data_IF_213742720983
#
_entry.id   IF_213742720983
#
_cell.length_a   1.000
_cell.length_b   1.000
_cell.length_c   1.000
_cell.angle_alpha   90.00
_cell.angle_beta   90.00
_cell.angle_gamma   90.00
#
_symmetry.space_group_name_H-M   'P 1'
#
loop_
_entity.id
_entity.type
_entity.pdbx_description
1 polymer ?
#
# COMPACT_ATOMS: atom_id res chain seq x y z
N UNK A 1 7.76 -11.49 -27.54
CA UNK A 1 8.17 -10.64 -26.40
C UNK A 1 8.51 -11.37 -25.30
N UNK A 2 9.83 -11.54 -24.71
CA UNK A 2 9.62 -11.85 -23.42
C UNK A 2 9.14 -11.14 -22.54
N UNK A 3 8.73 -11.81 -21.19
CA UNK A 3 7.88 -11.29 -20.06
C UNK A 3 8.91 -9.82 -19.18
N UNK A 4 10.24 -10.22 -19.00
CA UNK A 4 10.84 -8.98 -18.47
C UNK A 4 10.75 -8.18 -19.65
N UNK A 5 10.92 -7.99 -20.85
CA UNK A 5 10.59 -6.86 -22.03
C UNK A 5 9.25 -6.16 -21.61
N UNK A 6 8.00 -6.73 -21.16
CA UNK A 6 7.10 -5.74 -20.74
C UNK A 6 6.91 -5.22 -19.88
N UNK A 7 7.95 -5.54 -19.04
CA UNK A 7 8.16 -5.25 -17.37
C UNK A 7 8.54 -3.90 -17.59
N UNK A 8 10.12 -4.13 -18.48
CA UNK A 8 10.93 -2.77 -18.59
C UNK A 8 10.23 -1.75 -19.39
N UNK A 9 9.32 -2.26 -20.38
CA UNK A 9 8.57 -1.15 -21.89
C UNK A 9 7.37 -0.50 -20.46
N UNK A 10 6.60 -1.01 -19.29
CA UNK A 10 5.60 -0.50 -18.72
C UNK A 10 6.54 0.60 -17.53
N UNK A 11 7.45 -0.05 -17.00
CA UNK A 11 8.52 1.08 -16.31
C UNK A 11 9.07 2.17 -16.57
N UNK A 12 9.76 2.18 -17.96
CA UNK A 12 9.95 2.92 -18.73
C UNK A 12 8.79 4.12 -19.11
N UNK A 13 7.90 3.44 -19.65
CA UNK A 13 6.36 4.55 -19.95
C UNK A 13 5.87 5.32 -18.39
N UNK A 14 6.26 5.02 -17.67
CA UNK A 14 5.95 5.39 -16.20
C UNK A 14 6.79 6.73 -16.19
N UNK A 15 7.85 6.34 -16.47
CA UNK A 15 8.62 7.58 -16.01
C UNK A 15 8.24 9.04 -17.18
N UNK A 16 7.48 9.07 -18.02
CA UNK A 16 6.76 9.96 -18.99
C UNK A 16 6.22 10.46 -18.81
N UNK A 17 5.49 10.61 -16.85
CA UNK A 17 4.71 11.26 -16.34
C UNK A 17 5.66 11.74 -14.57
N UNK A 18 6.84 12.16 -14.48
CA UNK A 18 7.61 12.84 -13.53
C UNK A 18 8.06 14.07 -14.22
N UNK A 19 8.12 15.05 -13.80
CA UNK A 19 8.40 16.24 -14.37
C UNK A 19 9.69 16.75 -13.34
N UNK A 20 10.10 17.79 -13.26
CA UNK A 20 11.18 18.27 -12.49
C UNK A 20 10.27 18.89 -11.12
N UNK A 21 11.05 18.79 -9.94
CA UNK A 21 10.28 19.02 -9.02
C UNK A 21 9.36 18.37 -8.41
N UNK A 22 9.01 17.18 -9.05
CA UNK A 22 7.85 16.04 -8.23
C UNK A 22 8.42 15.14 -6.63
N UNK A 23 7.32 15.16 -5.96
CA UNK A 23 7.38 14.26 -5.19
C UNK A 23 6.88 13.03 -5.23
N UNK A 24 7.73 12.12 -5.41
CA UNK A 24 6.96 10.22 -5.96
C UNK A 24 7.29 9.84 -4.57
N UNK A 25 6.18 8.96 -4.75
CA UNK A 25 6.16 7.73 -3.99
C UNK A 25 6.93 6.78 -4.96
N UNK A 26 7.83 5.96 -3.97
CA UNK A 26 8.62 4.95 -4.94
C UNK A 26 7.86 3.13 -4.99
N UNK A 27 7.58 2.75 -5.09
CA UNK A 27 6.51 1.66 -4.86
C UNK A 27 7.94 0.05 -5.16
N UNK A 28 7.33 -0.82 -4.95
CA UNK A 28 8.04 -2.46 -4.78
C UNK A 28 7.41 -3.12 -5.78
N UNK A 29 8.67 -4.29 -6.03
CA UNK A 29 8.80 -4.85 -6.99
C UNK A 29 9.08 -5.18 -8.44
N UNK A 30 9.54 -6.61 -9.15
CA UNK A 30 10.55 -6.84 -9.77
C UNK A 30 10.10 -5.66 -11.39
N UNK A 31 8.83 -4.89 -11.56
CA UNK A 31 8.67 -4.33 -12.57
C UNK A 31 8.99 -2.82 -12.04
N UNK A 32 8.61 -2.56 -10.85
CA UNK A 32 8.99 -1.27 -10.49
C UNK A 32 10.60 -1.14 -10.39
N UNK A 33 11.62 -1.93 -10.42
CA UNK A 33 12.87 -1.45 -10.24
C UNK A 33 13.73 -1.23 -11.33
N UNK A 34 12.94 -1.56 -12.91
CA UNK A 34 12.91 -0.72 -13.86
C UNK A 34 12.81 0.39 -14.17
N UNK A 35 11.55 0.77 -13.19
CA UNK A 35 11.40 2.39 -13.33
C UNK A 35 12.50 3.26 -12.30
N UNK A 36 12.73 2.64 -11.42
CA UNK A 36 13.57 3.38 -10.15
C UNK A 36 14.73 3.02 -11.18
N UNK A 37 15.32 2.21 -12.29
CA UNK A 37 16.49 2.63 -12.99
C UNK A 37 16.36 3.55 -14.10
N UNK A 38 15.05 3.58 -14.79
CA UNK A 38 15.21 4.39 -15.75
C UNK A 38 15.24 6.11 -15.16
N UNK A 39 14.87 5.46 -14.13
CA UNK A 39 14.59 7.61 -12.91
C UNK A 39 16.08 7.86 -12.64
N UNK A 40 16.89 6.78 -11.92
CA UNK A 40 18.67 7.11 -11.93
C UNK A 40 18.83 7.53 -13.22
N UNK A 41 18.43 6.74 -13.92
CA UNK A 41 19.30 7.55 -14.85
C UNK A 41 18.82 9.11 -15.63
N UNK A 42 17.90 9.40 -15.87
CA UNK A 42 16.65 10.95 -15.63
C UNK A 42 17.45 11.82 -14.83
N UNK A 43 18.01 11.22 -13.16
CA UNK A 43 17.97 12.09 -12.12
C UNK A 43 19.82 12.43 -12.38
N UNK A 44 20.38 11.90 -12.94
CA UNK A 44 21.76 11.44 -13.54
C UNK A 44 22.05 12.41 -14.74
N UNK A 45 21.56 12.85 -15.44
CA UNK A 45 20.59 13.47 -16.92
C UNK A 45 20.38 15.25 -16.27
N UNK A 46 19.69 15.33 -15.05
CA UNK A 46 19.33 16.44 -14.69
C UNK A 46 18.38 16.79 -14.26
N UNK A 47 17.43 15.56 -14.19
CA UNK A 47 16.36 15.80 -13.31
C UNK A 47 15.97 15.75 -11.73
N UNK A 48 15.76 17.22 -11.32
CA UNK A 48 15.70 16.96 -9.67
C UNK A 48 13.84 16.09 -9.53
N UNK A 49 14.28 15.13 -8.47
CA UNK A 49 12.88 14.63 -7.55
C UNK A 49 13.22 14.43 -6.60
N UNK A 50 12.54 14.21 -5.23
CA UNK A 50 12.63 13.51 -4.53
C UNK A 50 11.71 12.50 -3.86
N UNK A 51 12.46 11.25 -3.53
CA UNK A 51 11.39 9.81 -3.50
C UNK A 51 11.15 9.24 -2.10
N UNK A 52 10.09 9.25 -1.77
CA UNK A 52 9.28 8.09 -0.22
C UNK A 52 9.22 6.70 -0.62
N UNK A 53 10.01 5.94 -0.38
CA UNK A 53 10.08 4.26 -0.88
C UNK A 53 9.42 3.61 0.07
N UNK A 54 8.60 2.93 -0.59
CA UNK A 54 7.30 1.63 -0.11
C UNK A 54 8.53 0.44 0.76
N UNK A 55 9.30 0.65 0.19
CA UNK A 55 10.01 -0.75 1.50
C UNK A 55 11.69 -0.52 1.42
N UNK A 56 12.19 -1.41 2.12
CA UNK A 56 13.63 -1.31 2.35
C UNK A 56 14.14 -1.84 1.18
N UNK A 57 13.64 -2.61 0.07
CA UNK A 57 14.47 -2.73 -0.77
C UNK A 57 14.28 -1.57 -1.90
N UNK A 58 13.49 -1.18 -2.13
CA UNK A 58 12.86 0.15 -3.00
C UNK A 58 14.18 1.16 -2.53
N UNK A 59 14.01 1.16 -1.09
CA UNK A 59 15.14 2.38 -0.38
C UNK A 59 16.20 1.74 -1.04
N UNK A 60 16.97 0.92 -0.63
CA UNK A 60 18.42 0.46 -1.44
C UNK A 60 18.29 0.37 -2.42
N UNK A 61 17.73 0.21 -3.57
CA UNK A 61 17.88 0.48 -5.05
C UNK A 61 17.42 1.72 -5.58
N UNK A 62 16.83 2.89 -4.98
CA UNK A 62 17.15 4.21 -5.02
C UNK A 62 17.97 5.09 -4.83
N UNK A 63 18.89 4.56 -3.43
CA UNK A 63 19.83 5.08 -2.91
C UNK A 63 21.38 4.82 -4.24
N UNK A 64 21.31 3.44 -4.84
CA UNK A 64 22.18 3.03 -5.54
C UNK A 64 22.23 3.71 -7.13
N UNK A 65 21.10 3.89 -7.37
CA UNK A 65 20.40 5.04 -8.78
C UNK A 65 20.78 6.56 -8.28
N UNK A 66 21.08 6.77 -6.86
CA UNK A 66 21.43 8.26 -6.45
C UNK A 66 20.15 9.22 -6.88
N UNK A 67 18.94 8.38 -6.58
CA UNK A 67 17.57 9.02 -6.04
C UNK A 67 17.69 10.12 -4.91
N UNK A 68 17.68 10.98 -4.69
CA UNK A 68 16.97 11.58 -3.68
C UNK A 68 16.46 11.12 -2.81
N UNK A 69 16.24 11.22 -1.53
CA UNK A 69 15.31 10.41 -0.97
C UNK A 69 15.04 11.17 0.43
N UNK A 70 13.33 11.29 0.65
CA UNK A 70 12.50 12.18 1.57
C UNK A 70 11.50 11.35 2.47
N UNK A 71 10.74 11.77 3.24
CA UNK A 71 9.86 11.07 4.08
C UNK A 71 8.68 11.44 3.94
N UNK A 72 7.50 10.48 4.08
CA UNK A 72 6.09 11.21 4.16
C UNK A 72 6.11 12.72 5.36
N UNK A 73 6.89 12.71 6.61
CA UNK A 73 6.22 13.54 7.58
C UNK A 73 7.05 14.44 7.09
N UNK A 74 8.14 14.43 6.08
CA UNK A 74 8.33 16.17 5.39
C UNK A 74 7.78 16.39 4.03
N UNK A 75 7.09 15.70 3.29
CA UNK A 75 6.04 15.73 2.23
C UNK A 75 5.15 14.93 2.27
N UNK A 76 3.94 15.48 3.65
CA UNK A 76 2.70 14.60 3.49
C UNK A 76 1.91 14.38 2.06
N UNK A 77 1.63 15.22 1.11
CA UNK A 77 1.36 15.22 -0.53
C UNK A 77 2.47 15.21 -1.55
N UNK A 78 1.86 14.13 -2.03
CA UNK A 78 2.67 13.26 -3.09
C UNK A 78 1.64 13.37 -4.47
N UNK A 79 2.90 13.54 -5.18
CA UNK A 79 2.64 14.28 -7.10
C UNK A 79 2.18 13.25 -7.60
N UNK A 80 3.15 12.23 -7.42
CA UNK A 80 2.60 10.85 -8.28
C UNK A 80 3.63 9.48 -7.44
N UNK A 81 2.56 8.24 -7.24
CA UNK A 81 3.12 6.92 -6.87
C UNK A 81 3.24 6.38 -8.46
N UNK A 82 4.75 5.76 -8.30
CA UNK A 82 4.70 4.24 -9.50
C UNK A 82 4.87 3.27 -8.54
N UNK A 83 4.03 2.18 -8.85
CA UNK A 83 4.45 0.73 -7.87
C UNK A 83 3.70 -0.03 -9.09
N UNK A 84 3.77 -1.41 -8.20
CA UNK A 84 3.11 -2.54 -9.11
C UNK A 84 1.96 -3.38 -8.47
N UNK A 85 1.81 -4.21 -9.05
CA UNK A 85 0.36 -5.24 -8.70
C UNK A 85 0.52 -6.71 -8.73
N UNK A 86 0.11 -7.69 -8.10
CA UNK A 86 -0.49 -8.74 -8.21
C UNK A 86 -0.95 -9.71 -9.37
N UNK A 87 -2.34 -8.32 -9.13
CA UNK A 87 -3.73 -8.56 -10.23
C UNK A 87 -3.95 -7.36 -10.22
N UNK A 88 -4.74 -6.89 -11.90
CA UNK A 88 -5.40 -5.81 -12.39
C UNK A 88 -6.56 -6.43 -12.67
N UNK A 89 -7.49 -5.88 -12.55
CA UNK A 89 -8.99 -6.28 -13.18
C UNK A 89 -9.50 -5.09 -14.10
N UNK A 90 -10.24 -5.11 -14.83
CA UNK A 90 -11.00 -4.30 -15.80
C UNK A 90 -11.60 -3.12 -15.21
N UNK A 91 -11.43 -2.98 -13.82
CA UNK A 91 -11.93 -1.96 -13.68
C UNK A 91 -11.13 -0.92 -12.73
N UNK A 92 -10.12 -1.49 -13.16
CA UNK A 92 -8.63 -0.70 -12.50
C UNK A 92 -8.22 -1.63 -10.88
N UNK A 93 -9.12 -2.32 -10.39
CA UNK A 93 -9.22 -2.81 -8.98
C UNK A 93 -7.66 -3.91 -9.25
N UNK A 94 -7.23 -4.06 -7.12
CA UNK A 94 -5.85 -4.18 -7.64
C UNK A 94 -5.66 -5.72 -6.17
N UNK A 95 -4.91 -6.63 -7.02
CA UNK A 95 -4.21 -7.42 -5.63
C UNK A 95 -3.02 -7.20 -5.37
N UNK A 96 -2.44 -6.00 -3.97
CA UNK A 96 -0.80 -6.00 -3.83
C UNK A 96 -0.84 -6.94 -2.79
N UNK A 97 0.64 -7.04 -2.79
CA UNK A 97 1.27 -7.19 -1.19
C UNK A 97 1.92 -8.47 -1.21
N UNK A 98 2.21 -9.37 -2.14
CA UNK A 98 2.83 -10.18 -2.70
C UNK A 98 4.73 -10.19 -2.25
N UNK A 99 5.57 -8.53 -2.34
CA UNK A 99 6.01 -8.28 -1.85
C UNK A 99 6.06 -8.18 -0.25
N UNK A 100 5.45 -8.01 0.44
CA UNK A 100 4.88 -7.66 2.25
C UNK A 100 5.37 -6.34 2.41
N UNK A 101 5.16 -5.53 1.96
CA UNK A 101 4.96 -4.68 1.87
C UNK A 101 3.81 -2.98 1.95
N UNK A 102 2.65 -4.20 1.77
CA UNK A 102 1.49 -3.60 1.58
C UNK A 102 0.63 -2.44 2.47
N UNK A 103 1.11 -2.29 3.26
CA UNK A 103 0.68 -1.29 4.75
C UNK A 103 1.22 0.23 4.26
N UNK A 104 2.60 0.31 3.63
CA UNK A 104 3.23 1.48 3.57
C UNK A 104 3.18 1.05 2.27
N UNK A 105 2.84 0.78 1.40
CA UNK A 105 2.68 0.98 -0.42
C UNK A 105 1.27 1.66 -0.09
N UNK A 106 0.12 1.22 0.28
CA UNK A 106 -1.15 1.65 0.95
C UNK A 106 -1.17 2.95 0.77
N UNK A 107 -0.11 3.74 2.26
CA UNK A 107 -0.36 4.80 2.82
C UNK A 107 0.45 5.93 1.63
N UNK A 108 1.43 5.69 1.03
CA UNK A 108 1.79 6.21 0.15
C UNK A 108 1.26 6.48 -1.21
N UNK A 109 0.55 5.28 -1.59
CA UNK A 109 -0.57 5.76 -2.77
C UNK A 109 -1.92 6.73 -2.29
N UNK A 110 -2.14 6.03 -0.57
CA UNK A 110 -2.99 7.25 -0.50
C UNK A 110 -2.94 8.90 -0.72
N UNK A 111 -1.66 8.98 -0.35
CA UNK A 111 -1.28 10.64 -0.03
C UNK A 111 -0.52 10.69 -1.20
N UNK A 112 -1.09 10.10 -2.60
CA UNK A 112 -0.89 10.25 -3.78
C UNK A 112 -1.67 11.13 -4.27
N UNK A 113 -1.34 12.30 -5.19
CA UNK A 113 -2.55 13.03 -6.39
C UNK A 113 -2.76 11.65 -7.73
N UNK A 114 -1.74 10.97 -7.88
CA UNK A 114 -1.74 10.09 -8.88
C UNK A 114 -1.17 8.93 -8.70
N UNK A 115 -1.91 7.49 -8.91
CA UNK A 115 -1.21 6.31 -8.56
C UNK A 115 -1.11 5.51 -9.89
N UNK A 116 0.34 5.40 -10.46
CA UNK A 116 0.33 4.62 -11.86
C UNK A 116 1.02 3.23 -11.74
N UNK A 117 0.58 2.40 -11.96
CA UNK A 117 0.58 0.91 -11.46
C UNK A 117 1.46 0.50 -12.90
N UNK A 118 2.40 0.07 -13.08
CA UNK A 118 3.12 -0.57 -13.65
C UNK A 118 3.28 -2.67 -13.41
N UNK A 119 2.60 -3.05 -14.90
CA UNK A 119 2.70 -4.31 -14.77
C UNK A 119 3.36 -5.07 -16.30
N UNK A 120 3.53 -6.17 -16.06
CA UNK A 120 3.26 -6.98 -17.40
C UNK A 120 1.71 -7.79 -17.53
N UNK A 121 1.09 -8.30 -18.44
CA UNK A 121 0.33 -9.19 -19.41
C UNK A 121 -0.13 -9.76 -18.41
N UNK A 122 0.49 -10.62 -17.69
CA UNK A 122 0.11 -12.04 -17.06
C UNK A 122 -0.34 -11.31 -15.42
N UNK A 123 -0.63 -10.22 -15.54
CA UNK A 123 -1.22 -9.34 -14.20
C UNK A 123 -2.35 -9.01 -14.66
N UNK A 124 -3.26 -8.94 -15.55
CA UNK A 124 -4.31 -8.73 -15.98
C UNK A 124 -4.68 -10.05 -16.23
N UNK A 125 -5.67 -10.04 -15.07
CA UNK A 125 -7.39 -11.06 -14.91
C UNK A 125 -8.71 -10.57 -15.12
N UNK A 126 -9.54 -11.25 -15.14
CA UNK A 126 -10.79 -11.50 -15.36
C UNK A 126 -11.74 -10.73 -13.84
N UNK A 127 -11.62 -11.70 -13.05
CA UNK A 127 -11.86 -11.33 -11.99
C UNK A 127 -10.15 -11.33 -10.74
N UNK A 128 -10.32 -10.49 -9.55
CA UNK A 128 -9.70 -10.62 -8.32
C UNK A 128 -9.72 -12.18 -7.80
N UNK A 129 -8.38 -12.08 -7.46
CA UNK A 129 -8.29 -13.27 -6.69
C UNK A 129 -8.49 -15.09 -6.95
N UNK A 130 -8.18 -14.73 -8.75
CA UNK A 130 -7.92 -16.37 -8.98
C UNK A 130 -6.83 -16.37 -9.16
N UNK A 131 -5.56 -16.23 -9.57
CA UNK A 131 -4.32 -16.39 -9.75
C UNK A 131 -3.36 -15.92 -8.66
N UNK A 132 -3.54 -15.29 -7.92
CA UNK A 132 -2.99 -14.59 -6.33
C UNK A 132 -3.82 -14.35 -5.22
N UNK A 133 -3.81 -14.68 -4.44
CA UNK A 133 -4.30 -14.81 -2.82
C UNK A 133 -4.18 -13.32 -2.04
N UNK A 134 -5.17 -13.19 -1.56
CA UNK A 134 -5.35 -11.64 -0.82
C UNK A 134 -4.53 -11.70 0.11
N UNK A 135 -3.65 -10.62 -0.02
CA UNK A 135 -2.53 -10.30 0.76
C UNK A 135 -3.30 -10.22 2.31
N UNK A 136 -3.26 -10.41 3.60
CA UNK A 136 -3.54 -9.58 4.88
C UNK A 136 -2.55 -9.56 5.32
N UNK A 137 -1.82 -7.89 5.71
CA UNK A 137 -0.78 -7.78 6.56
C UNK A 137 -1.53 -7.50 8.25
N UNK A 138 -1.61 -9.00 9.05
CA UNK A 138 -1.89 -8.69 10.21
C UNK A 138 -0.87 -8.34 11.19
N UNK A 139 -1.25 -7.20 11.99
CA UNK A 139 0.11 -6.40 12.68
C UNK A 139 -0.19 -7.41 13.84
N UNK A 140 0.87 -8.20 14.43
CA UNK A 140 0.83 -8.78 15.55
C UNK A 140 0.64 -7.89 17.18
N UNK A 141 0.16 -7.22 17.22
CA UNK A 141 -0.34 -7.00 18.32
C UNK A 141 -0.66 -8.00 19.76
N UNK A 142 -0.88 -8.99 18.98
CA UNK A 142 -1.92 -10.17 19.42
C UNK A 142 -3.30 -9.85 20.09
N UNK A 143 -3.42 -8.98 19.14
CA UNK A 143 -4.96 -8.63 19.29
C UNK A 143 -6.00 -9.67 18.29
N UNK A 144 -7.40 -9.72 19.29
CA UNK A 144 -8.39 -10.94 18.42
C UNK A 144 -9.20 -9.80 17.65
N UNK A 145 -9.24 -10.34 16.40
CA UNK A 145 -10.31 -9.88 15.57
C UNK A 145 -11.01 -10.68 15.47
N UNK A 146 -12.75 -9.97 15.07
CA UNK A 146 -14.00 -10.65 14.98
C UNK A 146 -14.02 -10.77 13.24
N UNK A 147 -14.82 -11.33 12.43
CA UNK A 147 -15.12 -11.77 11.08
C UNK A 147 -15.02 -10.18 10.27
N UNK A 148 -15.49 -9.48 10.91
CA UNK A 148 -16.00 -7.96 10.46
C UNK A 148 -15.07 -6.40 10.48
N UNK A 149 -13.70 -7.26 10.96
CA UNK A 149 -12.47 -6.34 10.88
C UNK A 149 -12.78 -5.74 12.79
N UNK A 150 -13.73 -5.90 14.00
CA UNK A 150 -13.62 -4.97 15.08
C UNK A 150 -12.32 -5.70 16.05
N UNK A 151 -11.98 -4.96 16.68
CA UNK A 151 -10.77 -4.89 17.72
C UNK A 151 -11.41 -4.43 19.16
N UNK A 152 -11.53 -5.05 20.27
CA UNK A 152 -11.47 -4.35 21.25
C UNK A 152 -10.83 -3.10 21.54
N UNK A 153 -10.85 -1.89 21.77
CA UNK A 153 -10.32 -0.58 21.93
C UNK A 153 -9.57 -0.47 23.27
N UNK A 154 -9.99 -1.52 24.37
CA UNK A 154 -9.07 -1.64 25.34
C UNK A 154 -7.94 -2.77 25.51
N UNK A 155 -8.38 -3.74 24.81
CA UNK A 155 -7.39 -4.58 24.35
C UNK A 155 -6.35 -3.81 22.99
N UNK A 156 -6.72 -3.36 22.06
CA UNK A 156 -5.46 -2.74 21.55
C UNK A 156 -4.86 -1.46 22.46
N UNK A 157 -5.56 -0.68 23.19
CA UNK A 157 -4.26 -0.19 24.19
C UNK A 157 -3.29 -1.07 25.11
N UNK A 158 -4.08 -2.21 25.99
CA UNK A 158 -3.51 -2.69 26.26
C UNK A 158 -1.80 -3.39 25.30
N UNK A 159 -2.02 -3.81 24.02
CA UNK A 159 -1.57 -4.71 23.18
C UNK A 159 -0.59 -3.33 22.75
N UNK A 160 -0.25 -2.40 22.70
CA UNK A 160 -0.10 -0.72 22.45
C UNK A 160 0.89 -0.35 23.72
N UNK A 161 0.21 -0.36 24.72
CA UNK A 161 0.96 -0.07 25.98
C UNK A 161 2.21 -1.13 26.58
N UNK A 162 1.73 -2.18 26.48
CA UNK A 162 2.67 -3.44 26.63
C UNK A 162 3.69 -3.97 25.60
N UNK A 163 3.41 -3.31 24.72
CA UNK A 163 4.57 -4.00 23.31
C UNK A 163 5.50 -2.84 23.03
N UNK A 164 5.31 -0.83 23.87
CA UNK A 164 5.58 -0.32 23.26
C UNK A 164 5.95 0.92 24.45
N UNK A 165 7.15 0.64 25.15
CA UNK A 165 7.37 2.09 26.20
C UNK A 165 7.24 3.38 25.85
N UNK A 166 6.66 4.66 26.32
CA UNK A 166 6.10 5.45 26.09
C UNK A 166 4.54 5.63 26.07
N UNK A 167 3.64 4.79 25.63
CA UNK A 167 2.53 4.59 25.70
C UNK A 167 1.33 4.62 26.88
N UNK A 168 1.90 4.68 27.89
CA UNK A 168 1.20 4.99 29.20
C UNK A 168 -0.08 5.96 29.24
N UNK A 169 -0.24 6.99 28.84
CA UNK A 169 -0.88 8.01 28.00
C UNK A 169 -2.04 7.85 27.11
N UNK A 170 -2.36 6.41 26.77
CA UNK A 170 -3.15 6.55 25.44
C UNK A 170 -4.24 5.72 26.11
N UNK A 171 -5.53 6.18 26.07
CA UNK A 171 -6.76 6.07 26.52
C UNK A 171 -8.10 5.81 25.52
N UNK A 172 -8.94 5.08 26.31
CA UNK A 172 -10.45 5.32 25.33
C UNK A 172 -10.34 6.15 24.11
N UNK A 173 -10.77 7.46 25.02
CA UNK A 173 -11.08 8.64 24.61
C UNK A 173 -9.47 9.53 23.03
N UNK A 174 -8.73 9.05 23.13
CA UNK A 174 -7.92 9.33 22.22
C UNK A 174 -7.77 8.54 21.01
N UNK A 175 -8.52 7.39 20.91
CA UNK A 175 -8.85 6.55 20.06
C UNK A 175 -9.88 6.37 19.48
N UNK A 176 -10.82 7.26 20.05
CA UNK A 176 -12.18 7.62 19.89
C UNK A 176 -12.33 9.01 19.54
N UNK A 177 -11.73 9.76 20.15
CA UNK A 177 -10.90 11.03 18.96
C UNK A 177 -10.71 11.02 17.35
N UNK A 178 -9.13 10.35 17.50
CA UNK A 178 -8.80 9.86 16.11
C UNK A 178 -9.64 9.51 15.45
N UNK A 179 -10.26 8.76 15.30
CA UNK A 179 -11.72 8.00 14.38
C UNK A 179 -12.49 8.97 14.34
N UNK A 180 -13.32 9.75 14.99
CA UNK A 180 -14.58 11.06 15.07
C UNK A 180 -13.52 12.27 14.26
N UNK A 181 -12.88 12.32 14.64
CA UNK A 181 -12.01 13.50 13.86
C UNK A 181 -10.87 13.09 12.38
N UNK A 182 -11.49 12.12 12.24
CA UNK A 182 -10.79 11.47 10.84
C UNK A 182 -11.74 12.18 9.97
N UNK A 183 -11.40 13.06 8.86
CA UNK A 183 -12.36 13.21 7.84
C UNK A 183 -12.68 12.39 6.41
N UNK A 184 -11.65 11.44 6.68
CA UNK A 184 -11.49 10.59 5.44
C UNK A 184 -12.15 9.30 5.94
N UNK A 185 -12.54 9.03 7.06
CA UNK A 185 -13.36 7.89 7.61
C UNK A 185 -12.84 6.91 7.89
N UNK A 186 -11.75 6.62 7.98
CA UNK A 186 -10.83 5.38 8.43
C UNK A 186 -10.78 4.36 9.05
N UNK A 187 -11.51 4.93 9.97
CA UNK A 187 -12.04 4.21 11.24
C UNK A 187 -13.31 4.31 11.51
N UNK A 188 -14.22 3.20 12.27
CA UNK A 188 -15.18 3.02 12.57
C UNK A 188 -15.37 2.89 13.72
N UNK A 189 -16.32 3.43 14.83
CA UNK A 189 -16.35 3.06 16.34
C UNK A 189 -17.88 2.59 16.73
N UNK A 190 -17.78 1.19 16.68
CA UNK A 190 -19.46 0.76 17.93
C UNK A 190 -18.85 0.38 19.32
N UNK A 191 -19.60 0.39 20.12
CA UNK A 191 -19.70 -0.54 21.02
C UNK A 191 -18.52 -0.28 21.93
N UNK A 192 -17.80 0.60 22.01
CA UNK A 192 -16.12 0.25 22.25
C UNK A 192 -14.99 -0.72 21.39
N UNK A 193 -15.63 -1.21 20.38
CA UNK A 193 -14.70 -1.67 19.19
C UNK A 193 -14.35 -0.07 18.04
N UNK A 194 -13.44 -0.75 17.68
CA UNK A 194 -12.40 0.19 16.83
C UNK A 194 -12.48 -1.04 15.48
N UNK A 195 -12.48 -0.62 14.42
CA UNK A 195 -12.25 -1.25 12.92
C UNK A 195 -11.74 0.05 11.85
N UNK A 196 -10.65 -0.71 11.50
CA UNK A 196 -10.13 0.05 9.96
C UNK A 196 -11.69 -0.24 9.37
N UNK A 197 -11.94 1.52 8.31
CA UNK A 197 -12.86 0.79 6.80
C UNK A 197 -12.03 0.98 5.53
N UNK A 198 -10.82 1.43 5.67
CA UNK A 198 -9.83 1.38 4.48
C UNK A 198 -8.75 0.22 4.59
N UNK A 199 -9.97 -1.19 4.23
CA UNK A 199 -9.51 -2.75 3.97
C UNK A 199 -9.92 -3.26 2.77
N UNK A 200 -11.64 -2.84 2.69
CA UNK A 200 -12.32 -3.41 1.41
C UNK A 200 -12.92 -2.85 0.35
N UNK A 201 -12.62 -2.75 -0.58
CA UNK A 201 -13.50 -2.58 -2.01
C UNK A 201 -14.67 -4.09 -1.48
N UNK A 202 -16.10 -3.58 -1.47
CA UNK A 202 -16.89 -4.31 -1.56
C UNK A 202 -17.88 -5.16 0.10
N UNK A 203 -18.34 -4.58 0.25
CA UNK A 203 -19.38 -5.17 1.04
C UNK A 203 -20.24 -6.50 0.96
N UNK A 204 -19.78 -7.48 1.26
CA UNK A 204 -19.79 -9.13 0.87
C UNK A 204 -20.97 -9.33 1.71
N UNK A 205 -22.60 -9.78 1.59
CA UNK A 205 -23.34 -10.74 1.81
C UNK A 205 -22.59 -12.11 1.87
N UNK A 206 -22.75 -12.92 2.38
CA UNK A 206 -22.21 -14.19 1.93
C UNK A 206 -23.50 -14.98 2.30
N UNK A 207 -24.82 -15.06 1.99
CA UNK A 207 -25.66 -15.76 2.03
C UNK A 207 -26.02 -16.49 0.75
N UNK A 208 -25.11 -16.76 0.09
CA UNK A 208 -25.23 -17.71 -1.01
C UNK A 208 -24.06 -18.13 -1.68
N UNK A 209 -22.81 -18.65 -1.11
CA UNK A 209 -22.06 -19.54 -1.89
C UNK A 209 -22.32 -20.71 -1.49
N UNK A 210 -22.42 -21.50 -2.80
CA UNK A 210 -22.66 -23.12 -2.74
C UNK A 210 -21.38 -23.68 -2.27
N UNK A 211 -21.81 -24.92 -1.59
CA UNK A 211 -20.78 -25.71 -0.56
C UNK A 211 -20.17 -26.71 -1.92
N UNK A 212 -19.61 -26.53 -1.93
CA UNK A 212 -19.11 -27.80 -2.66
C UNK A 212 -18.67 -29.15 -2.17
N UNK A 213 -19.19 -29.71 -1.75
CA UNK A 213 -19.09 -31.40 -1.57
C UNK A 213 -17.93 -31.87 -2.01
N UNK A 214 -17.16 -32.04 -1.37
CA UNK A 214 -15.87 -32.66 -1.90
C UNK A 214 -15.63 -34.27 -1.79
N UNK A 215 -15.40 -35.28 -2.96
CA UNK A 215 -15.33 -36.28 -2.76
C UNK A 215 -13.91 -36.36 -3.41
#
# INVERSE_FOLDING_TARGET
MEREDYKKQAGEEAVKHIEDGMILGLGTGSTVEYTLRKLGQMVKEGLKIEGIPTSVHTKRIAKEENIPLTTLEEHPDIDVTIDGADEVDSYLNLIKGGGGALTREKIIAFNSKKVIIVVDDSKVVKALGIDFPLAVEVIKFGLMMDGKGWVDIEELIHSVGTGRSGFNWLRRRHIEALAKTDPRGRYQIDGGMIRATYGHTIDVTLDDLPEAELD
#
